data_IF_145833644949
#
_entry.id   IF_145833644949
#
_cell.length_a   1.000
_cell.length_b   1.000
_cell.length_c   1.000
_cell.angle_alpha   90.00
_cell.angle_beta   90.00
_cell.angle_gamma   90.00
#
_symmetry.space_group_name_H-M   'P 1'
#
loop_
_entity.id
_entity.type
_entity.pdbx_description
1 polymer ?
#
# COMPACT_ATOMS: atom_id res chain seq x y z
N UNK A 1 25.80 -13.13 -36.57
CA UNK A 1 26.30 -13.23 -35.15
C UNK A 1 25.75 -12.43 -33.40
N UNK A 2 26.11 -10.95 -34.21
CA UNK A 2 26.18 -9.58 -33.15
C UNK A 2 24.73 -9.96 -32.22
N UNK A 3 23.40 -10.06 -32.73
CA UNK A 3 22.07 -10.03 -32.09
C UNK A 3 21.79 -11.27 -31.46
N UNK A 4 22.70 -12.45 -31.47
CA UNK A 4 22.99 -13.81 -30.67
C UNK A 4 23.44 -13.56 -29.79
N UNK A 5 24.63 -13.15 -29.41
CA UNK A 5 25.12 -12.34 -28.24
C UNK A 5 24.52 -11.59 -27.42
N UNK A 6 23.85 -10.48 -28.31
CA UNK A 6 22.91 -9.85 -26.98
C UNK A 6 22.09 -10.22 -26.64
N UNK A 7 21.13 -11.32 -27.19
CA UNK A 7 20.17 -12.11 -26.40
C UNK A 7 20.55 -12.94 -25.38
N UNK A 8 21.59 -13.73 -25.67
CA UNK A 8 22.00 -14.45 -24.87
C UNK A 8 22.76 -13.56 -23.26
N UNK A 9 23.12 -12.71 -23.82
CA UNK A 9 23.66 -11.61 -22.88
C UNK A 9 22.15 -10.95 -21.98
N UNK A 10 21.74 -10.51 -22.19
CA UNK A 10 19.68 -10.38 -21.61
C UNK A 10 19.40 -11.14 -20.89
N UNK A 11 19.34 -12.61 -21.47
CA UNK A 11 18.94 -13.75 -20.73
C UNK A 11 19.90 -14.12 -19.35
N UNK A 12 21.54 -14.10 -19.43
CA UNK A 12 22.18 -14.27 -18.50
C UNK A 12 22.23 -13.25 -17.42
N UNK A 13 22.36 -12.12 -18.04
CA UNK A 13 22.45 -11.31 -17.23
C UNK A 13 21.12 -10.16 -16.77
N UNK A 14 20.20 -9.89 -17.54
CA UNK A 14 19.79 -8.67 -17.48
C UNK A 14 18.09 -9.54 -16.55
N UNK A 15 17.60 -10.41 -17.48
CA UNK A 15 16.12 -11.17 -17.02
C UNK A 15 16.47 -11.89 -15.58
N UNK A 16 17.39 -12.40 -15.14
CA UNK A 16 17.34 -13.04 -13.86
C UNK A 16 17.04 -11.61 -12.61
N UNK A 17 18.37 -10.67 -12.91
CA UNK A 17 17.94 -9.48 -12.02
C UNK A 17 16.52 -8.71 -12.37
N UNK A 18 15.74 -8.50 -13.46
CA UNK A 18 14.54 -8.11 -13.14
C UNK A 18 13.65 -8.95 -12.80
N UNK A 19 13.49 -10.58 -12.60
CA UNK A 19 12.84 -11.01 -12.14
C UNK A 19 12.63 -11.10 -10.85
N UNK A 20 14.03 -10.92 -10.09
CA UNK A 20 14.47 -11.05 -8.74
C UNK A 20 13.25 -9.52 -8.30
N UNK A 21 13.80 -8.64 -9.31
CA UNK A 21 13.33 -7.14 -8.62
C UNK A 21 11.57 -7.54 -9.01
N UNK A 22 11.01 -7.63 -9.98
CA UNK A 22 9.93 -7.88 -9.52
C UNK A 22 9.27 -9.07 -8.78
N UNK A 23 10.23 -9.65 -8.17
CA UNK A 23 9.66 -10.72 -6.87
C UNK A 23 9.42 -9.84 -5.70
N UNK A 24 10.58 -9.02 -5.63
CA UNK A 24 10.74 -8.11 -4.17
C UNK A 24 9.24 -6.91 -4.74
N UNK A 25 9.18 -6.62 -5.35
CA UNK A 25 8.24 -5.55 -6.12
C UNK A 25 7.22 -5.73 -5.35
N UNK A 26 5.98 -7.00 -5.97
CA UNK A 26 5.43 -8.13 -6.30
C UNK A 26 4.77 -8.31 -4.59
N UNK A 27 6.15 -8.29 -3.69
CA UNK A 27 6.07 -8.97 -2.13
C UNK A 27 5.68 -7.33 -1.64
N UNK A 28 6.36 -6.38 -1.57
CA UNK A 28 5.79 -5.16 -1.32
C UNK A 28 4.81 -4.87 -1.82
N UNK A 29 3.90 -4.80 -2.81
CA UNK A 29 2.81 -4.55 -3.13
C UNK A 29 1.61 -4.90 -2.12
N UNK A 30 1.57 -6.66 -2.13
CA UNK A 30 0.71 -6.83 -1.43
C UNK A 30 -1.03 -6.95 -2.88
N UNK A 31 -2.01 -6.22 -1.82
CA UNK A 31 -3.11 -5.95 -2.52
C UNK A 31 -2.84 -4.26 -3.13
N UNK A 32 -1.61 -3.68 -3.08
CA UNK A 32 -1.63 -2.29 -3.70
C UNK A 32 -1.17 -2.13 -5.07
N UNK A 33 -1.87 -1.40 -5.99
CA UNK A 33 -1.12 -0.95 -7.00
C UNK A 33 0.06 -0.23 -7.56
N UNK A 34 0.73 0.89 -6.24
CA UNK A 34 1.35 1.53 -6.87
C UNK A 34 2.42 1.35 -5.58
N UNK A 35 3.71 2.15 -5.77
CA UNK A 35 4.65 2.04 -5.38
C UNK A 35 5.04 3.58 -4.36
N UNK A 36 3.78 4.11 -4.34
CA UNK A 36 3.52 5.92 -4.05
C UNK A 36 3.40 5.96 -2.87
N UNK A 37 3.73 5.25 -1.82
CA UNK A 37 3.91 4.89 -0.46
C UNK A 37 4.62 5.07 0.33
N UNK A 38 5.34 5.90 1.20
CA UNK A 38 7.06 6.14 2.00
C UNK A 38 6.53 5.28 3.32
N UNK A 39 5.22 5.03 3.40
CA UNK A 39 4.31 4.59 4.62
C UNK A 39 3.42 3.40 3.88
N UNK A 40 3.57 1.95 4.24
CA UNK A 40 2.69 0.58 3.61
C UNK A 40 1.07 0.90 4.36
N UNK A 41 0.93 1.23 5.03
CA UNK A 41 0.32 1.47 6.34
C UNK A 41 -0.64 2.74 5.99
N UNK A 42 -0.42 4.22 5.77
CA UNK A 42 -1.02 4.90 5.42
C UNK A 42 -1.86 4.89 4.13
N UNK A 43 -3.21 5.77 4.40
CA UNK A 43 -4.11 6.30 3.28
C UNK A 43 -3.94 7.12 2.35
N UNK A 44 -3.99 7.35 1.52
CA UNK A 44 -4.17 8.75 1.12
C UNK A 44 -5.63 9.23 0.44
N UNK A 45 -5.49 10.61 1.26
CA UNK A 45 -7.65 10.56 0.91
C UNK A 45 -7.55 12.26 1.36
N UNK A 46 -8.72 12.77 1.00
CA UNK A 46 -8.96 14.02 0.67
C UNK A 46 -9.62 14.54 2.14
N UNK A 47 -8.95 15.15 2.79
CA UNK A 47 -9.40 15.58 4.07
C UNK A 47 -9.82 16.87 4.46
N UNK A 48 -11.11 17.27 4.49
CA UNK A 48 -12.06 17.75 4.66
C UNK A 48 -11.38 19.08 5.40
N UNK A 49 -10.38 18.94 6.64
CA UNK A 49 -10.00 20.31 7.66
C UNK A 49 -8.37 20.12 6.21
N UNK A 50 -8.89 20.18 5.45
CA UNK A 50 -7.25 20.26 4.46
C UNK A 50 -6.81 21.63 4.44
N UNK A 51 -5.71 22.49 5.14
CA UNK A 51 -5.75 23.94 5.56
C UNK A 51 -4.92 24.67 4.09
N UNK A 52 -4.52 23.73 3.61
CA UNK A 52 -4.22 24.12 1.73
C UNK A 52 -5.70 24.52 1.18
N UNK A 53 -6.81 23.83 1.25
CA UNK A 53 -7.86 23.61 0.57
C UNK A 53 -7.37 23.69 -1.18
N UNK A 54 -6.40 22.57 -1.43
CA UNK A 54 -5.78 22.63 -2.50
C UNK A 54 -6.33 21.04 -3.18
N UNK A 55 -6.82 20.10 -2.69
CA UNK A 55 -7.59 19.11 -3.04
C UNK A 55 -6.65 18.15 -2.99
N UNK A 56 -5.31 18.37 -2.38
CA UNK A 56 -4.23 17.18 -2.59
C UNK A 56 -4.52 16.35 -1.31
N UNK A 57 -4.33 14.95 -2.03
CA UNK A 57 -4.30 13.35 -0.82
C UNK A 57 -3.18 13.80 -0.40
N UNK A 58 -3.67 13.65 1.16
CA UNK A 58 -3.02 13.59 2.13
C UNK A 58 -3.14 12.01 3.05
N UNK A 59 -1.58 11.68 3.20
CA UNK A 59 -1.68 10.24 4.08
C UNK A 59 -1.75 10.43 5.53
N UNK A 60 -3.13 9.31 5.73
CA UNK A 60 -4.02 9.13 7.03
C UNK A 60 -3.96 7.77 7.40
N UNK A 61 -4.46 7.32 8.48
CA UNK A 61 -4.55 6.34 9.16
C UNK A 61 -5.94 5.97 9.41
N UNK A 62 -6.78 5.43 8.51
CA UNK A 62 -7.80 4.71 9.35
C UNK A 62 -8.13 3.92 10.30
N UNK A 63 -7.89 4.83 11.98
CA UNK A 63 -8.00 3.90 12.97
C UNK A 63 -9.52 3.66 12.86
N UNK A 64 -9.98 2.72 13.70
CA UNK A 64 -10.85 2.16 14.37
C UNK A 64 -10.80 1.38 15.19
N UNK A 65 -11.61 2.01 16.81
CA UNK A 65 -11.04 1.55 18.13
C UNK A 65 -12.22 1.47 18.28
N UNK A 66 -12.38 -0.24 19.33
CA UNK A 66 -13.69 -0.32 20.03
C UNK A 66 -13.10 -0.53 21.32
N UNK A 67 -14.23 0.29 22.33
CA UNK A 67 -13.72 0.81 23.73
C UNK A 67 -14.82 0.27 24.37
N UNK A 68 -14.67 -0.31 25.75
CA UNK A 68 -15.98 -1.21 26.39
C UNK A 68 -15.38 -0.14 28.20
N UNK A 69 -16.57 1.03 28.39
CA UNK A 69 -17.04 1.85 29.02
C UNK A 69 -15.43 2.68 29.15
N UNK A 70 -14.44 2.35 30.62
CA UNK A 70 -12.79 3.23 30.11
C UNK A 70 -11.69 2.75 29.39
N UNK A 71 -12.05 0.99 29.11
CA UNK A 71 -11.05 0.38 28.26
C UNK A 71 -10.66 0.31 27.25
N UNK A 72 -9.77 0.29 26.23
CA UNK A 72 -9.88 0.33 24.88
C UNK A 72 -9.94 -1.58 24.71
N UNK A 73 -10.55 -2.70 24.14
CA UNK A 73 -10.30 -3.80 23.89
C UNK A 73 -9.26 -4.00 22.55
N UNK A 74 -10.13 -3.60 21.44
CA UNK A 74 -9.72 -4.02 20.06
C UNK A 74 -9.23 -2.39 19.38
N UNK A 75 -7.97 -2.56 18.69
CA UNK A 75 -7.77 -1.29 17.34
C UNK A 75 -7.61 -2.26 16.31
N UNK A 76 -7.83 -0.87 15.27
CA UNK A 76 -7.37 -1.96 13.97
C UNK A 76 -6.50 -0.50 12.83
N UNK A 77 -5.97 -0.35 12.17
CA UNK A 77 -5.58 0.49 11.44
C UNK A 77 -5.78 -0.15 9.46
N UNK A 78 -6.44 0.90 8.98
CA UNK A 78 -6.75 0.58 7.60
C UNK A 78 -7.03 1.17 6.43
N UNK A 79 -5.99 0.40 5.28
CA UNK A 79 -6.16 0.84 4.41
C UNK A 79 -6.88 1.31 3.47
N UNK A 80 -8.21 1.95 3.95
CA UNK A 80 -9.35 1.81 2.74
C UNK A 80 -9.78 3.42 3.24
N UNK A 81 -10.45 4.18 1.76
CA UNK A 81 -10.24 5.38 1.96
C UNK A 81 -11.58 6.05 2.59
N UNK A 82 -12.48 5.03 2.85
CA UNK A 82 -14.22 5.08 3.30
C UNK A 82 -13.89 3.78 4.35
N UNK A 83 -14.63 4.44 5.44
CA UNK A 83 -14.78 3.75 6.83
C UNK A 83 -16.26 2.89 6.59
N UNK A 84 -17.04 2.93 5.85
CA UNK A 84 -18.25 1.71 5.72
C UNK A 84 -17.93 0.41 5.51
N UNK A 85 -16.96 0.42 4.67
CA UNK A 85 -16.26 -1.17 4.21
C UNK A 85 -15.19 -2.09 5.25
N UNK A 86 -14.51 -0.31 5.89
CA UNK A 86 -13.78 -1.05 7.18
C UNK A 86 -14.34 -1.79 8.45
N UNK A 87 -15.73 -1.35 8.77
CA UNK A 87 -16.55 -1.89 10.09
C UNK A 87 -16.70 -3.33 9.97
N UNK A 88 -16.79 -3.61 8.26
CA UNK A 88 -17.39 -5.18 8.19
C UNK A 88 -15.98 -6.20 8.40
N UNK A 89 -14.60 -5.51 8.20
CA UNK A 89 -13.42 -6.36 8.82
C UNK A 89 -13.04 -5.67 9.89
N UNK A 90 -13.31 -4.99 10.49
CA UNK A 90 -12.86 -5.02 11.70
C UNK A 90 -13.97 -5.59 12.84
N UNK A 91 -15.10 -6.16 12.52
CA UNK A 91 -16.31 -7.23 13.41
C UNK A 91 -15.72 -8.39 13.14
N UNK A 92 -15.22 -9.01 12.08
CA UNK A 92 -14.59 -10.31 11.74
C UNK A 92 -13.15 -10.49 12.27
N UNK A 93 -12.82 -9.54 13.08
CA UNK A 93 -11.69 -9.60 13.99
C UNK A 93 -11.62 -10.29 15.04
#
# INVERSE_FOLDING_TARGET
>A
MRKLKHYQHLIEKDFPKRKRTYQYNNNAFDDCNSFSKTDPDATFMCMKEDSMLNGQLKPEYNLQIATQKRFTLYYGIYQRPTEQRVLQQFLKK
#
